data_IF_720635807349
#
_entry.id   IF_720635807349
#
_cell.length_a   1.000
_cell.length_b   1.000
_cell.length_c   1.000
_cell.angle_alpha   90.00
_cell.angle_beta   90.00
_cell.angle_gamma   90.00
#
_symmetry.space_group_name_H-M   'P 1'
#
loop_
_entity.id
_entity.type
_entity.pdbx_description
1 polymer ?
#
# COMPACT_ATOMS: atom_id res chain seq x y z
N UNK A 1 -20.80 12.88 21.68
CA UNK A 1 -21.09 13.11 20.34
C UNK A 1 -21.33 11.99 19.11
N UNK A 2 -22.55 12.00 18.44
CA UNK A 2 -22.92 10.94 17.84
C UNK A 2 -21.98 11.38 16.48
N UNK A 3 -20.89 10.35 16.45
CA UNK A 3 -20.18 9.92 14.92
C UNK A 3 -21.32 9.49 14.34
N UNK A 4 -21.74 10.84 13.17
CA UNK A 4 -22.66 10.34 11.77
C UNK A 4 -21.55 9.44 10.91
N UNK A 5 -21.76 7.85 10.88
CA UNK A 5 -21.10 6.72 9.92
C UNK A 5 -21.76 7.67 8.14
N UNK A 6 -20.56 7.90 8.06
CA UNK A 6 -20.60 8.39 6.20
C UNK A 6 -21.60 7.88 5.78
N UNK A 7 -22.54 8.20 4.90
CA UNK A 7 -23.16 7.80 3.56
C UNK A 7 -22.29 6.89 2.79
N UNK A 8 -22.70 5.46 2.66
CA UNK A 8 -21.62 5.39 0.85
C UNK A 8 -21.77 6.43 0.09
N UNK A 9 -23.04 6.94 -0.54
CA UNK A 9 -22.85 8.44 -1.30
C UNK A 9 -21.56 9.19 -0.89
N UNK A 10 -21.22 9.17 0.33
CA UNK A 10 -20.34 10.44 0.34
C UNK A 10 -18.80 9.89 0.40
N UNK A 11 -18.61 8.58 0.66
CA UNK A 11 -17.36 8.21 0.20
C UNK A 11 -16.90 7.80 -1.28
N UNK A 12 -17.72 7.49 -1.80
CA UNK A 12 -17.44 7.15 -3.61
C UNK A 12 -18.00 8.21 -4.12
N UNK A 13 -17.54 9.60 -4.42
CA UNK A 13 -17.72 10.42 -5.11
C UNK A 13 -17.79 10.48 -6.21
N UNK A 14 -17.29 9.39 -7.44
CA UNK A 14 -16.85 9.41 -8.51
C UNK A 14 -17.23 7.82 -8.97
N UNK A 15 -17.17 8.14 -10.70
CA UNK A 15 -17.32 6.39 -11.07
C UNK A 15 -16.03 5.41 -11.12
N UNK A 16 -15.41 6.52 -10.89
CA UNK A 16 -13.97 5.63 -11.19
C UNK A 16 -13.74 5.18 -9.85
N UNK A 17 -13.99 5.91 -8.77
CA UNK A 17 -13.86 5.34 -6.99
C UNK A 17 -14.94 4.04 -7.34
N UNK A 18 -16.09 3.81 -7.93
CA UNK A 18 -17.02 3.35 -7.67
C UNK A 18 -16.53 1.45 -8.31
N UNK A 19 -15.85 2.14 -8.93
CA UNK A 19 -15.11 0.66 -10.14
C UNK A 19 -14.22 0.18 -9.17
N UNK A 20 -13.37 0.96 -9.06
CA UNK A 20 -12.44 0.76 -7.54
C UNK A 20 -12.51 0.44 -6.50
N UNK A 21 -13.65 0.67 -5.90
CA UNK A 21 -14.42 -0.18 -4.68
C UNK A 21 -15.15 -1.41 -5.38
N UNK A 22 -15.57 -1.76 -6.33
CA UNK A 22 -16.15 -2.75 -6.64
C UNK A 22 -15.03 -4.27 -7.32
N UNK A 23 -14.00 -3.64 -7.56
CA UNK A 23 -13.16 -4.67 -7.55
C UNK A 23 -12.28 -5.00 -6.83
N UNK A 24 -12.22 -4.10 -5.55
CA UNK A 24 -11.51 -4.84 -4.70
C UNK A 24 -12.60 -5.31 -3.31
N UNK A 25 -13.67 -5.38 -3.59
CA UNK A 25 -14.90 -6.08 -2.90
C UNK A 25 -15.35 -7.42 -3.61
N UNK A 26 -15.15 -7.19 -4.73
CA UNK A 26 -15.23 -8.83 -5.55
C UNK A 26 -13.98 -9.21 -5.90
N UNK A 27 -12.77 -8.52 -5.32
CA UNK A 27 -11.81 -9.58 -5.60
C UNK A 27 -11.76 -10.90 -5.45
N UNK A 28 -11.32 -11.54 -6.49
CA UNK A 28 -10.97 -12.88 -6.40
C UNK A 28 -9.35 -13.52 -6.68
N UNK A 29 -8.63 -12.25 -6.66
CA UNK A 29 -7.18 -12.73 -6.26
C UNK A 29 -6.79 -13.78 -5.24
N UNK A 30 -6.67 -14.82 -5.34
CA UNK A 30 -5.98 -15.57 -3.85
C UNK A 30 -4.34 -15.33 -3.78
N UNK A 31 -4.23 -14.65 -4.17
CA UNK A 31 -2.45 -14.36 -4.28
C UNK A 31 -2.44 -13.66 -2.92
N UNK A 32 -3.22 -12.47 -2.64
CA UNK A 32 -3.03 -11.78 -1.01
C UNK A 32 -3.88 -12.65 -0.21
N UNK A 33 -4.64 -13.28 -0.24
CA UNK A 33 -5.50 -14.15 0.75
C UNK A 33 -4.47 -15.19 1.08
N UNK A 34 -3.94 -16.28 0.04
CA UNK A 34 -3.24 -17.33 0.29
C UNK A 34 -1.62 -17.24 0.64
N UNK A 35 -1.20 -15.62 0.18
CA UNK A 35 0.03 -15.28 1.32
C UNK A 35 -0.18 -15.17 2.74
N UNK A 36 -1.29 -14.41 2.91
CA UNK A 36 -1.59 -13.64 4.20
C UNK A 36 -1.85 -15.03 5.16
N UNK A 37 -2.40 -16.10 4.77
CA UNK A 37 -2.61 -17.39 5.64
C UNK A 37 -1.10 -17.61 6.18
N UNK A 38 -0.33 -17.88 5.63
CA UNK A 38 1.31 -18.11 5.93
C UNK A 38 1.54 -17.58 7.84
N UNK A 39 0.57 -16.64 8.08
CA UNK A 39 0.98 -16.27 9.76
C UNK A 39 -0.21 -14.85 9.98
N UNK A 40 -1.18 -15.04 9.25
CA UNK A 40 -2.56 -14.10 9.22
C UNK A 40 -2.19 -12.60 9.44
N UNK A 41 -0.91 -12.52 8.39
CA UNK A 41 -0.54 -10.87 8.12
C UNK A 41 -0.98 -10.52 6.48
N UNK A 42 -2.37 -10.03 6.16
CA UNK A 42 -2.79 -9.48 4.62
C UNK A 42 -2.23 -8.75 4.34
N UNK A 43 -0.99 -8.37 3.17
CA UNK A 43 -0.38 -7.33 2.72
C UNK A 43 -1.52 -7.35 1.23
N UNK A 44 -1.54 -5.92 0.78
CA UNK A 44 -1.72 -5.79 -0.73
C UNK A 44 -0.61 -5.09 -1.44
N UNK A 45 0.35 -5.02 -1.33
CA UNK A 45 1.47 -4.88 -2.27
C UNK A 45 2.70 -6.13 -2.20
N UNK A 46 3.84 -5.45 -3.15
CA UNK A 46 4.86 -6.16 -3.71
C UNK A 46 5.95 -6.38 -2.64
N UNK A 47 6.89 -7.51 -2.98
CA UNK A 47 7.49 -7.90 -2.16
C UNK A 47 9.02 -6.65 -2.41
N UNK A 48 9.79 -7.34 -1.22
CA UNK A 48 11.39 -6.26 -1.10
C UNK A 48 12.28 -7.59 -0.82
N UNK A 49 13.46 -7.61 -1.50
CA UNK A 49 14.72 -8.35 -1.19
C UNK A 49 14.97 -9.16 -2.01
N UNK A 50 16.01 -9.54 -1.32
CA UNK A 50 16.70 -11.59 -2.62
C UNK A 50 15.60 -12.68 -2.17
N UNK A 51 15.62 -13.15 -2.85
CA UNK A 51 14.88 -14.49 -2.80
C UNK A 51 15.52 -15.43 -1.91
N UNK A 52 15.34 -16.12 -1.06
CA UNK A 52 16.06 -17.39 -0.06
C UNK A 52 16.20 -18.32 -1.51
N UNK A 53 17.49 -18.34 -1.96
CA UNK A 53 17.86 -19.85 -2.99
C UNK A 53 17.42 -21.35 -2.12
N UNK A 54 17.11 -21.42 -0.97
CA UNK A 54 16.54 -22.76 -0.27
C UNK A 54 15.29 -22.94 -0.97
N UNK A 55 14.61 -22.02 -1.36
CA UNK A 55 13.12 -22.02 -1.65
C UNK A 55 13.45 -23.09 -3.00
N UNK A 56 13.99 -23.13 -3.80
CA UNK A 56 14.67 -23.57 -4.92
C UNK A 56 14.97 -25.71 -4.84
N UNK A 57 15.36 -25.66 -3.19
CA UNK A 57 16.07 -26.57 -2.76
C UNK A 57 14.77 -27.78 -2.38
N UNK A 58 15.53 -29.12 -2.26
CA UNK A 58 14.64 -30.28 -1.44
C UNK A 58 12.92 -30.93 -2.79
N UNK A 59 11.95 -31.16 -2.31
CA UNK A 59 11.27 -32.14 -2.71
C UNK A 59 10.22 -31.18 -4.34
N UNK A 60 10.14 -31.19 -5.13
CA UNK A 60 9.22 -30.73 -5.80
C UNK A 60 7.75 -30.58 -5.60
N UNK A 61 7.21 -31.28 -5.03
CA UNK A 61 6.11 -31.12 -4.30
C UNK A 61 5.83 -30.23 -3.50
N UNK A 62 6.69 -29.95 -2.35
CA UNK A 62 6.19 -28.98 -1.40
C UNK A 62 7.19 -27.57 -2.54
N UNK A 63 7.70 -27.31 -3.24
CA UNK A 63 7.84 -26.26 -4.07
C UNK A 63 7.47 -24.74 -3.56
N UNK A 64 6.19 -25.13 -4.58
CA UNK A 64 4.90 -23.84 -4.77
C UNK A 64 4.64 -23.90 -2.84
N UNK A 65 4.63 -24.30 -1.99
CA UNK A 65 4.71 -23.92 -0.67
C UNK A 65 5.75 -22.94 -0.13
N UNK A 66 6.96 -23.70 -0.69
CA UNK A 66 8.51 -22.59 0.14
C UNK A 66 7.94 -21.17 -1.06
N UNK A 67 7.51 -21.21 -2.25
CA UNK A 67 7.40 -20.17 -3.10
C UNK A 67 6.29 -19.49 -2.07
N UNK A 68 5.88 -19.69 -2.07
CA UNK A 68 4.69 -18.69 -1.36
C UNK A 68 4.93 -18.66 0.30
N UNK A 69 5.80 -19.20 1.07
CA UNK A 69 6.03 -18.60 2.24
C UNK A 69 7.30 -17.59 2.12
N UNK A 70 8.28 -18.03 0.85
CA UNK A 70 8.83 -16.59 1.08
C UNK A 70 8.75 -15.59 -0.21
N UNK A 71 7.32 -15.64 -0.68
CA UNK A 71 6.67 -14.54 -1.69
C UNK A 71 5.89 -13.74 0.04
N UNK A 72 5.60 -14.33 0.59
CA UNK A 72 4.98 -13.33 2.16
C UNK A 72 6.01 -12.85 2.82
N UNK A 73 7.33 -13.50 3.14
CA UNK A 73 8.29 -12.76 3.91
C UNK A 73 8.60 -11.97 2.81
N UNK A 74 9.03 -11.54 1.92
CA UNK A 74 9.31 -10.04 0.42
C UNK A 74 8.16 -9.19 0.62
N UNK A 75 6.60 -9.45 1.09
CA UNK A 75 6.09 -8.70 1.51
C UNK A 75 6.12 -8.09 2.61
N UNK A 76 6.17 -8.78 3.78
CA UNK A 76 6.23 -8.62 4.79
C UNK A 76 7.92 -7.61 4.93
N UNK A 77 8.68 -8.34 4.46
CA UNK A 77 10.07 -7.23 4.46
C UNK A 77 9.75 -5.99 3.56
N UNK A 78 9.12 -5.72 3.18
CA UNK A 78 8.75 -4.25 2.34
C UNK A 78 8.01 -3.54 3.50
N UNK A 79 6.76 -4.18 4.32
CA UNK A 79 6.06 -3.23 4.90
C UNK A 79 6.91 -3.07 6.30
N UNK A 80 8.10 -3.80 6.31
CA UNK A 80 9.01 -3.21 7.46
C UNK A 80 9.91 -2.15 6.77
N UNK A 81 10.41 -2.14 5.45
CA UNK A 81 11.27 -0.89 4.93
C UNK A 81 10.15 0.42 5.16
N UNK A 82 8.42 0.09 4.93
CA UNK A 82 7.97 1.46 4.89
C UNK A 82 8.29 1.85 6.64
N UNK A 83 7.72 0.70 7.40
CA UNK A 83 7.53 1.10 9.13
C UNK A 83 9.27 1.65 9.57
N UNK A 84 10.28 1.52 8.95
CA UNK A 84 10.99 2.09 9.29
C UNK A 84 11.82 3.57 9.32
N UNK A 85 11.22 4.03 8.53
CA UNK A 85 10.93 5.01 7.96
C UNK A 85 9.73 6.50 8.17
N UNK A 86 8.82 5.52 9.12
CA UNK A 86 7.79 6.63 10.46
C UNK A 86 8.61 7.75 10.86
N UNK A 87 10.10 7.64 11.62
CA UNK A 87 10.38 8.29 12.10
C UNK A 87 10.42 7.73 13.35
N UNK A 88 10.65 8.78 14.47
CA UNK A 88 10.01 8.16 16.07
C UNK A 88 8.95 8.06 16.23
N UNK A 89 8.13 6.79 16.58
CA UNK A 89 6.86 6.87 17.21
C UNK A 89 6.65 6.40 18.44
N UNK A 90 5.93 7.41 18.72
CA UNK A 90 5.64 7.11 20.49
C UNK A 90 4.51 5.95 20.26
N UNK A 91 3.93 5.11 22.04
CA UNK A 91 2.79 4.15 22.31
C UNK A 91 1.61 5.35 22.29
N UNK A 92 1.62 6.62 22.34
CA UNK A 92 0.98 7.72 22.29
C UNK A 92 0.51 8.23 21.50
N UNK A 93 0.96 8.03 19.60
CA UNK A 93 1.16 8.55 18.83
C UNK A 93 -0.26 8.10 18.26
N UNK A 94 -0.88 8.59 16.86
CA UNK A 94 -1.74 8.25 16.10
C UNK A 94 -1.65 8.43 14.39
N UNK A 95 -1.33 6.83 14.20
CA UNK A 95 -0.77 6.83 13.03
C UNK A 95 -2.59 6.67 11.91
N UNK A 96 -1.79 7.25 10.78
CA UNK A 96 -3.02 6.58 9.71
C UNK A 96 -2.34 5.41 7.95
N UNK A 97 -3.32 4.37 8.10
CA UNK A 97 -2.91 3.83 6.84
C UNK A 97 -3.83 4.22 6.07
N UNK A 98 -3.19 5.37 4.94
CA UNK A 98 -4.04 5.11 3.53
C UNK A 98 -4.27 4.36 2.95
N UNK A 99 -5.32 4.37 2.86
CA UNK A 99 -5.66 2.62 1.69
C UNK A 99 -5.06 1.31 2.23
N UNK A 100 -5.64 0.83 3.51
CA UNK A 100 -5.11 0.40 4.41
C UNK A 100 -5.07 -1.17 3.78
N UNK A 101 -6.19 -1.40 2.89
CA UNK A 101 -6.43 -3.20 2.36
C UNK A 101 -6.95 -3.67 3.82
N UNK A 102 -6.10 -4.79 3.73
CA UNK A 102 -7.01 -6.07 4.73
C UNK A 102 -5.81 -5.80 5.75
N UNK A 103 -5.29 -4.85 6.55
CA UNK A 103 -4.58 -4.35 7.96
C UNK A 103 -3.59 -5.11 7.95
N UNK A 104 -2.63 -5.87 6.86
CA UNK A 104 -1.51 -6.15 7.57
C UNK A 104 -0.88 -5.37 8.17
N UNK A 105 0.20 -4.61 7.19
CA UNK A 105 0.71 -3.27 7.57
C UNK A 105 0.49 -2.31 9.30
N UNK A 106 -0.61 -1.98 9.29
CA UNK A 106 -1.34 -1.50 10.28
C UNK A 106 -0.92 -2.52 11.16
N UNK A 107 -1.50 -3.51 11.32
CA UNK A 107 -1.32 -4.45 12.62
C UNK A 107 0.31 -4.65 12.94
N UNK A 108 1.10 -4.59 11.91
CA UNK A 108 2.45 -4.57 11.73
C UNK A 108 2.96 -3.23 13.15
N UNK A 109 2.60 -2.25 12.21
CA UNK A 109 3.05 -0.91 13.22
C UNK A 109 2.43 -0.59 14.33
N UNK A 110 1.24 -1.65 15.13
CA UNK A 110 0.90 -1.35 16.54
C UNK A 110 1.98 -2.20 17.05
N UNK A 111 2.20 -3.28 16.76
CA UNK A 111 2.57 -4.42 17.34
C UNK A 111 4.58 -4.18 17.35
N UNK A 112 4.85 -3.06 16.97
CA UNK A 112 6.09 -2.79 16.41
C UNK A 112 6.14 -1.32 17.32
N UNK A 113 5.27 -0.50 17.75
CA UNK A 113 4.92 0.67 18.25
C UNK A 113 4.31 0.72 19.56
N UNK A 114 3.73 0.03 19.48
CA UNK A 114 2.62 0.37 20.48
C UNK A 114 1.32 0.96 20.43
N UNK A 115 1.44 2.13 18.84
CA UNK A 115 0.75 2.80 19.38
C UNK A 115 -1.06 2.89 18.41
N UNK A 116 -1.65 3.68 18.62
CA UNK A 116 -3.03 3.82 17.82
C UNK A 116 -2.78 4.26 16.47
N UNK A 117 -3.38 3.26 15.40
CA UNK A 117 -3.32 3.01 14.02
C UNK A 117 -5.32 2.71 13.74
N UNK A 118 -5.17 3.88 12.52
CA UNK A 118 -6.30 3.91 11.88
C UNK A 118 -6.08 3.70 10.47
N UNK A 119 -6.82 2.54 10.25
CA UNK A 119 -7.30 2.42 8.73
C UNK A 119 -8.12 2.78 8.00
N UNK A 120 -8.17 3.52 6.42
CA UNK A 120 -9.05 3.92 5.80
C UNK A 120 -9.02 3.06 4.47
N UNK A 121 -10.32 2.68 3.99
CA UNK A 121 -10.12 2.07 2.71
C UNK A 121 -11.56 2.21 2.41
N UNK A 122 -12.03 2.29 0.65
CA UNK A 122 -12.86 2.36 0.03
C UNK A 122 -13.50 0.96 -0.31
N UNK A 123 -13.32 0.33 0.29
CA UNK A 123 -13.84 -1.33 -0.21
C UNK A 123 -13.89 -1.77 1.77
N UNK A 124 -15.53 -1.67 1.84
CA UNK A 124 -16.46 -2.52 2.76
C UNK A 124 -16.07 -3.87 3.00
N UNK A 125 -15.83 -4.57 2.20
CA UNK A 125 -15.14 -6.15 2.68
C UNK A 125 -13.77 -5.89 3.40
N UNK A 126 -12.72 -5.19 2.96
CA UNK A 126 -11.91 -5.36 2.83
C UNK A 126 -11.69 -4.34 4.83
N UNK A 127 -12.36 -3.67 5.21
CA UNK A 127 -12.14 -3.05 6.11
C UNK A 127 -13.18 -4.16 7.09
N UNK A 128 -14.25 -4.90 7.17
CA UNK A 128 -14.84 -6.19 7.86
C UNK A 128 -13.70 -6.71 8.18
N UNK A 129 -13.23 -7.44 6.94
CA UNK A 129 -11.84 -8.17 7.11
C UNK A 129 -11.03 -7.67 8.32
N UNK A 130 -10.42 -6.65 8.18
CA UNK A 130 -9.49 -6.00 8.51
C UNK A 130 -9.68 -5.87 9.81
N UNK A 131 -10.79 -5.01 10.26
CA UNK A 131 -11.49 -4.96 12.12
C UNK A 131 -11.89 -6.70 12.73
N UNK A 132 -12.35 -7.33 11.65
CA UNK A 132 -12.08 -8.76 12.34
C UNK A 132 -10.74 -9.56 12.81
N UNK A 133 -9.82 -9.15 12.06
CA UNK A 133 -8.37 -9.12 12.24
C UNK A 133 -8.04 -8.94 13.22
N UNK A 134 -8.18 -7.59 13.66
CA UNK A 134 -7.66 -6.27 14.47
C UNK A 134 -8.81 -7.11 16.13
N UNK A 135 -9.78 -7.34 15.83
CA UNK A 135 -10.59 -8.41 17.20
C UNK A 135 -10.16 -9.71 17.66
N UNK A 136 -9.62 -10.72 16.25
CA UNK A 136 -9.02 -12.05 16.78
C UNK A 136 -7.95 -11.69 17.64
N UNK A 137 -7.24 -10.73 17.27
CA UNK A 137 -5.67 -10.13 17.59
C UNK A 137 -6.10 -9.61 19.04
N UNK A 138 -7.14 -9.25 19.21
CA UNK A 138 -7.09 -8.11 20.96
C UNK A 138 -6.55 -7.18 20.81
N UNK A 139 -6.70 -6.10 19.87
CA UNK A 139 -6.07 -5.23 19.90
C UNK A 139 -6.71 -4.02 18.89
N UNK A 140 -8.26 -4.33 18.83
CA UNK A 140 -9.09 -3.48 18.40
C UNK A 140 -9.45 -2.39 18.82
N UNK A 141 -9.29 -2.22 19.92
CA UNK A 141 -9.38 -0.51 21.15
C UNK A 141 -8.25 0.21 20.37
N UNK A 142 -6.63 -0.35 19.84
CA UNK A 142 -5.73 0.74 19.19
C UNK A 142 -5.90 0.73 17.83
N UNK A 143 -6.38 -0.72 16.71
CA UNK A 143 -6.14 -1.00 15.35
C UNK A 143 -7.98 -0.86 15.08
N UNK A 144 -7.86 0.27 14.03
CA UNK A 144 -9.31 0.22 13.43
C UNK A 144 -9.39 0.70 12.59
N UNK A 145 -10.13 0.30 11.56
CA UNK A 145 -10.32 0.26 10.28
C UNK A 145 -11.43 1.28 9.83
N UNK A 146 -11.44 2.15 8.62
CA UNK A 146 -12.86 3.11 8.52
C UNK A 146 -13.08 2.90 7.29
N UNK A 147 -14.32 2.44 6.45
CA UNK A 147 -14.57 2.91 5.18
C UNK A 147 -15.57 4.32 5.13
N UNK A 148 -13.74 4.77 4.69
CA UNK A 148 -13.72 6.47 4.04
C UNK A 148 -12.95 6.67 2.96
N UNK A 149 -13.18 7.45 2.50
CA UNK A 149 -12.58 8.20 1.45
C UNK A 149 -10.81 8.68 1.86
N UNK A 150 -9.90 8.48 1.25
CA UNK A 150 -8.48 9.08 1.90
C UNK A 150 -8.52 10.66 1.42
N UNK A 151 -9.11 10.80 0.56
CA UNK A 151 -9.43 12.32 0.08
C UNK A 151 -9.98 12.91 0.79
N UNK A 152 -10.93 12.75 2.16
CA UNK A 152 -11.79 13.13 2.88
C UNK A 152 -12.10 12.62 3.95
N UNK A 153 -11.06 11.92 4.95
CA UNK A 153 -10.78 11.14 6.14
C UNK A 153 -12.11 11.40 6.98
N UNK A 154 -12.72 12.64 7.40
CA UNK A 154 -13.30 13.30 8.27
C UNK A 154 -12.33 13.46 9.79
N UNK A 155 -11.44 13.23 9.81
CA UNK A 155 -10.33 13.11 10.59
C UNK A 155 -9.87 14.36 11.29
N UNK A 156 -9.75 14.94 12.53
CA UNK A 156 -9.30 16.05 12.87
C UNK A 156 -7.54 16.65 12.17
N UNK A 157 -7.72 17.66 11.98
CA UNK A 157 -6.59 18.35 11.92
C UNK A 157 -5.08 18.63 12.59
N UNK A 158 -3.97 18.22 12.42
CA UNK A 158 -2.45 17.76 12.70
C UNK A 158 -3.26 17.05 13.79
N UNK A 159 -3.91 15.65 14.13
CA UNK A 159 -4.04 14.24 14.83
C UNK A 159 -2.65 13.36 14.15
N UNK A 160 -2.59 13.21 13.41
CA UNK A 160 -1.16 12.21 13.17
C UNK A 160 0.06 12.45 12.91
N UNK A 161 0.91 11.57 13.95
CA UNK A 161 2.45 11.61 13.83
C UNK A 161 2.50 11.25 12.62
N UNK A 162 2.09 10.25 11.97
CA UNK A 162 2.63 9.74 10.46
C UNK A 162 1.57 9.22 9.93
N UNK A 163 1.59 9.14 8.65
CA UNK A 163 0.64 8.29 7.53
C UNK A 163 1.52 8.14 6.66
N UNK A 164 1.06 6.99 5.77
CA UNK A 164 1.49 6.07 4.94
C UNK A 164 0.42 5.96 3.60
N UNK A 165 1.06 5.51 2.68
CA UNK A 165 0.32 4.55 1.56
C UNK A 165 1.48 3.86 0.94
N UNK A 166 0.78 2.57 0.79
CA UNK A 166 1.11 1.45 0.25
C UNK A 166 0.49 0.94 -0.76
N UNK A 167 1.10 1.37 -2.00
CA UNK A 167 0.33 0.70 -3.13
C UNK A 167 -1.18 1.47 -3.82
N UNK A 168 -1.19 2.25 -2.88
CA UNK A 168 -2.69 3.05 -2.53
C UNK A 168 -2.68 4.49 -3.69
N UNK A 169 -1.69 4.84 -4.14
CA UNK A 169 -1.95 6.63 -4.66
C UNK A 169 -2.51 6.83 -6.14
N UNK A 170 -2.05 5.30 -6.93
CA UNK A 170 -2.69 5.09 -8.27
C UNK A 170 -3.99 4.98 -8.43
N UNK A 171 -4.53 5.30 -7.05
CA UNK A 171 -6.28 5.14 -7.00
C UNK A 171 -7.17 6.49 -7.06
N UNK A 172 -5.89 7.58 -6.80
CA UNK A 172 -6.57 9.49 -6.11
C UNK A 172 -5.74 10.16 -7.32
N UNK A 173 -6.62 11.57 -6.77
CA UNK A 173 -5.70 12.54 -7.31
C UNK A 173 -4.74 12.81 -6.06
N UNK A 174 -3.61 12.69 -6.85
CA UNK A 174 -2.02 13.46 -5.50
C UNK A 174 -2.37 14.29 -4.89
N UNK A 175 -3.01 15.25 -5.93
CA UNK A 175 -3.44 16.96 -5.19
C UNK A 175 -3.92 16.80 -4.14
N UNK A 176 -4.73 16.42 -4.39
CA UNK A 176 -6.42 16.04 -3.30
C UNK A 176 -5.73 14.86 -1.85
N UNK A 177 -5.15 14.00 -2.25
CA UNK A 177 -4.55 13.31 -1.40
C UNK A 177 -3.44 13.86 -0.20
N UNK A 178 -2.80 14.55 -0.88
CA UNK A 178 -1.58 15.18 -0.14
C UNK A 178 -1.96 16.59 0.21
N UNK A 179 -2.94 17.25 -0.23
CA UNK A 179 -3.51 18.34 0.50
C UNK A 179 -4.38 17.56 1.78
N UNK A 180 -5.08 16.64 1.59
CA UNK A 180 -5.60 15.67 3.29
C UNK A 180 -4.40 15.24 4.04
N UNK A 181 -3.35 14.69 3.63
CA UNK A 181 -2.27 14.38 4.07
C UNK A 181 -1.88 15.25 4.71
N UNK A 182 -1.56 16.56 4.22
CA UNK A 182 -0.98 17.73 5.10
C UNK A 182 -1.70 18.08 6.36
N UNK A 183 -3.09 18.21 6.09
CA UNK A 183 -4.12 18.57 7.22
C UNK A 183 -4.21 18.15 7.77
N UNK A 184 -3.98 16.56 7.60
CA UNK A 184 -3.92 15.45 8.72
C UNK A 184 -2.45 15.39 9.77
N UNK A 185 -1.65 15.69 9.12
CA UNK A 185 -0.17 15.38 9.93
C UNK A 185 -0.29 16.70 10.53
N UNK A 186 0.43 16.78 12.13
CA UNK A 186 1.12 17.69 13.24
C UNK A 186 2.03 18.03 12.27
N UNK A 187 2.71 19.14 12.91
CA UNK A 187 3.84 19.83 12.97
C UNK A 187 4.86 19.12 12.73
N UNK A 188 5.52 18.71 11.62
CA UNK A 188 6.56 18.04 11.64
C UNK A 188 6.86 16.35 11.51
N UNK A 189 4.97 15.98 11.02
CA UNK A 189 4.73 15.08 11.02
C UNK A 189 5.42 14.18 9.82
N UNK A 190 4.79 13.01 9.42
CA UNK A 190 6.16 12.32 8.30
C UNK A 190 5.06 11.52 7.34
N UNK A 191 5.04 11.70 6.00
CA UNK A 191 4.50 11.14 5.59
C UNK A 191 5.31 10.28 4.13
N UNK A 192 5.17 9.09 4.32
CA UNK A 192 5.84 7.58 3.67
C UNK A 192 5.02 7.35 2.40
N UNK A 193 5.71 6.64 1.64
CA UNK A 193 5.11 6.76 0.36
C UNK A 193 5.81 5.44 -0.12
N UNK A 194 5.33 4.05 -0.63
CA UNK A 194 5.54 3.01 -1.69
C UNK A 194 4.55 3.07 -2.40
N UNK A 195 5.48 2.93 -3.67
CA UNK A 195 4.40 3.18 -4.57
C UNK A 195 5.63 2.85 -6.24
N UNK A 196 4.57 2.03 -7.07
CA UNK A 196 4.98 2.57 -8.38
C UNK A 196 4.49 3.53 -9.38
N UNK A 197 5.36 4.10 -10.25
CA UNK A 197 5.41 5.40 -10.80
C UNK A 197 6.22 5.34 -12.45
N UNK A 198 4.91 5.87 -13.48
CA UNK A 198 5.82 5.74 -14.52
C UNK A 198 7.02 6.57 -14.68
N UNK A 199 8.23 6.14 -15.85
CA UNK A 199 8.56 7.29 -16.51
C UNK A 199 8.73 8.04 -17.11
N UNK A 200 8.10 9.43 -16.85
CA UNK A 200 7.59 10.71 -17.68
C UNK A 200 8.76 11.43 -18.23
N UNK A 201 10.59 10.91 -18.00
CA UNK A 201 11.27 10.88 -19.09
C UNK A 201 11.25 10.89 -20.55
N UNK A 202 10.07 9.26 -20.44
CA UNK A 202 10.50 8.16 -21.91
C UNK A 202 8.86 8.90 -22.80
N UNK A 203 8.67 9.99 -22.47
CA UNK A 203 7.25 10.75 -23.24
C UNK A 203 6.21 10.66 -23.29
N UNK A 204 5.98 9.02 -23.80
CA UNK A 204 4.85 7.94 -23.97
C UNK A 204 5.19 7.04 -22.58
N UNK A 205 3.59 6.83 -22.36
CA UNK A 205 3.38 5.80 -21.21
C UNK A 205 3.27 4.06 -22.15
N UNK A 206 4.19 3.73 -21.46
CA UNK A 206 4.35 1.99 -22.33
C UNK A 206 3.03 1.61 -22.17
N UNK A 207 3.22 0.14 -23.00
CA UNK A 207 2.17 -0.82 -23.27
C UNK A 207 1.87 -1.15 -22.11
N UNK A 208 3.54 -1.99 -21.53
CA UNK A 208 3.52 -2.75 -20.51
C UNK A 208 2.74 -2.19 -19.05
N UNK A 209 3.08 -0.34 -18.67
CA UNK A 209 2.11 0.39 -17.61
C UNK A 209 0.74 -0.01 -17.89
N UNK A 210 0.32 0.48 -19.85
CA UNK A 210 -0.76 0.03 -19.95
C UNK A 210 -1.88 -0.81 -19.16
N UNK A 211 -0.80 -1.92 -19.47
CA UNK A 211 -1.48 -3.38 -19.09
C UNK A 211 -1.61 -3.26 -17.47
N UNK A 212 -1.07 -3.10 -17.24
CA UNK A 212 -0.78 -3.37 -15.87
C UNK A 212 -2.18 -2.45 -14.92
N UNK A 213 -2.47 -1.08 -15.15
CA UNK A 213 -3.58 -0.03 -14.87
C UNK A 213 -4.96 -0.83 -15.47
N UNK A 214 -4.72 -1.39 -16.47
CA UNK A 214 -6.31 -2.23 -16.94
C UNK A 214 -6.69 -3.27 -16.04
N UNK A 215 -5.30 -4.06 -15.59
CA UNK A 215 -5.29 -4.94 -14.73
C UNK A 215 -6.28 -4.87 -13.37
N UNK A 216 -5.41 -3.60 -13.09
CA UNK A 216 -5.76 -3.42 -11.35
C UNK A 216 -6.64 -1.90 -11.18
N UNK A 217 -7.49 -1.93 -12.60
CA UNK A 217 -8.70 -0.65 -12.67
C UNK A 217 -7.62 0.46 -12.37
N UNK A 218 -6.78 1.22 -12.33
CA UNK A 218 -5.69 1.83 -11.56
C UNK A 218 -5.18 2.95 -12.52
N UNK A 219 -4.23 3.87 -12.21
CA UNK A 219 -3.93 4.80 -12.66
C UNK A 219 -2.69 4.89 -12.27
N UNK A 220 -1.39 4.91 -12.96
CA UNK A 220 -0.14 4.83 -12.61
C UNK A 220 0.17 6.30 -12.65
N UNK A 221 0.49 6.88 -11.97
CA UNK A 221 1.08 8.89 -12.11
C UNK A 221 2.32 8.50 -12.55
N UNK A 222 2.77 9.81 -13.40
CA UNK A 222 4.12 10.10 -13.54
C UNK A 222 4.86 10.42 -12.32
N UNK A 223 6.25 10.10 -12.38
CA UNK A 223 7.44 10.08 -11.00
C UNK A 223 7.02 11.50 -10.88
N UNK A 224 7.18 12.20 -11.84
CA UNK A 224 7.58 13.87 -11.79
C UNK A 224 6.01 14.30 -11.27
N UNK A 225 4.64 13.92 -11.10
CA UNK A 225 3.30 14.44 -10.89
C UNK A 225 3.88 14.12 -8.90
N UNK A 226 3.89 13.17 -8.38
CA UNK A 226 4.32 12.89 -6.91
C UNK A 226 4.90 14.72 -6.44
N UNK A 227 6.00 14.08 -7.28
CA UNK A 227 7.19 15.80 -6.09
C UNK A 227 6.50 17.29 -6.53
N UNK A 228 5.50 17.49 -7.70
CA UNK A 228 4.70 18.62 -7.86
C UNK A 228 3.72 18.27 -6.91
N UNK A 229 3.19 17.42 -6.79
CA UNK A 229 1.64 17.01 -5.34
C UNK A 229 2.10 17.71 -4.06
N UNK A 230 3.32 16.78 -3.78
CA UNK A 230 3.96 17.01 -2.40
C UNK A 230 4.44 18.55 -2.35
N UNK A 231 4.94 19.30 -3.23
CA UNK A 231 5.71 20.57 -2.69
C UNK A 231 4.34 21.60 -2.89
N UNK A 232 3.30 21.41 -3.54
CA UNK A 232 1.77 22.04 -3.69
C UNK A 232 1.47 22.02 -1.94
N UNK A 233 1.50 20.51 -1.47
CA UNK A 233 0.77 20.73 -0.23
C UNK A 233 1.58 20.32 1.06
N UNK A 234 2.98 21.57 1.30
CA UNK A 234 3.51 21.64 1.89
C UNK A 234 4.25 20.14 2.75
N UNK A 235 4.60 19.00 1.74
CA UNK A 235 4.84 18.20 1.96
C UNK A 235 6.39 17.81 1.65
N UNK A 236 7.36 18.16 2.21
CA UNK A 236 9.08 18.28 1.20
C UNK A 236 9.57 17.20 1.83
N UNK A 237 10.00 15.96 0.31
CA UNK A 237 10.43 15.10 0.49
C UNK A 237 12.24 15.27 1.09
N UNK A 238 12.61 14.46 2.31
CA UNK A 238 13.41 14.45 2.76
C UNK A 238 14.48 12.86 2.39
N UNK A 239 13.81 12.04 2.03
CA UNK A 239 14.53 10.77 1.22
C UNK A 239 13.69 10.50 0.21
N UNK A 240 14.03 9.94 -0.93
CA UNK A 240 13.43 9.26 -1.84
C UNK A 240 14.73 7.96 -2.52
N UNK A 241 14.37 7.01 -2.57
CA UNK A 241 14.98 5.61 -2.64
C UNK A 241 14.29 4.81 -3.46
N UNK A 242 14.71 4.75 -4.72
CA UNK A 242 14.50 3.40 -5.83
C UNK A 242 14.70 2.28 -5.54
N UNK A 243 13.41 1.40 -5.29
CA UNK A 243 13.28 0.19 -4.94
C UNK A 243 13.43 -0.49 -6.47
N UNK A 244 13.26 -0.20 -7.58
CA UNK A 244 12.96 -1.09 -8.54
C UNK A 244 13.68 -2.56 -8.58
N UNK A 245 14.77 -2.09 -8.43
CA UNK A 245 16.07 -3.28 -8.21
C UNK A 245 15.53 -4.79 -7.35
N UNK A 246 14.90 -4.26 -5.86
CA UNK A 246 14.83 -4.75 -5.04
C UNK A 246 13.06 -5.83 -5.22
N UNK A 247 12.37 -5.16 -5.77
CA UNK A 247 11.24 -5.81 -6.01
C UNK A 247 11.11 -6.84 -7.28
N UNK A 248 12.07 -6.82 -8.15
CA UNK A 248 12.21 -7.70 -9.51
C UNK A 248 12.44 -9.10 -8.96
N UNK A 249 12.94 -9.76 -8.06
CA UNK A 249 13.00 -11.01 -7.04
C UNK A 249 11.97 -11.16 -7.09
N UNK A 250 11.10 -11.02 -6.77
CA UNK A 250 9.51 -10.98 -5.54
C UNK A 250 9.06 -11.16 -7.28
N UNK A 251 8.90 -10.34 -8.21
CA UNK A 251 8.13 -11.12 -9.51
C UNK A 251 8.63 -11.83 -10.31
N UNK A 252 9.69 -12.18 -10.34
CA UNK A 252 10.46 -13.63 -11.17
C UNK A 252 10.03 -14.54 -10.11
N UNK A 253 9.73 -14.71 -8.87
CA UNK A 253 9.61 -15.91 -8.41
C UNK A 253 8.24 -15.92 -8.11
N UNK A 254 7.18 -14.99 -8.24
CA UNK A 254 5.45 -14.90 -8.32
C UNK A 254 5.53 -15.51 -9.60
N UNK A 255 6.02 -15.00 -10.68
CA UNK A 255 5.68 -15.51 -12.33
C UNK A 255 6.11 -17.38 -12.42
N UNK A 256 6.77 -17.87 -11.31
CA UNK A 256 7.15 -19.65 -11.53
C UNK A 256 5.92 -20.45 -10.61
N UNK A 257 5.25 -19.69 -9.38
CA UNK A 257 4.28 -20.39 -8.80
C UNK A 257 2.99 -20.36 -9.05
N UNK A 258 2.48 -21.02 -8.20
CA UNK A 258 0.58 -21.44 -8.65
C UNK A 258 0.00 -20.31 -8.50
N UNK A 259 -0.15 -19.14 -8.03
CA UNK A 259 -0.28 -18.25 -8.06
C UNK A 259 -0.49 -16.99 -8.81
N UNK A 260 0.66 -16.93 -10.02
CA UNK A 260 0.61 -16.33 -11.32
C UNK A 260 -0.54 -16.40 -11.72
N UNK A 261 -0.50 -15.11 -12.37
CA UNK A 261 -1.97 -14.44 -13.18
C UNK A 261 -1.99 -13.73 -14.10
N UNK A 262 -0.22 -13.79 -14.58
CA UNK A 262 0.21 -13.28 -15.80
C UNK A 262 0.54 -11.55 -16.38
N UNK A 263 0.30 -11.37 -15.02
CA UNK A 263 0.45 -9.66 -14.59
C UNK A 263 2.13 -10.07 -14.19
N UNK A 264 2.97 -10.92 -14.07
CA UNK A 264 3.95 -10.67 -13.64
C UNK A 264 4.84 -10.07 -14.77
N UNK A 265 4.65 -10.19 -16.32
CA UNK A 265 4.90 -10.35 -17.40
C UNK A 265 5.34 -8.55 -17.90
N UNK A 266 3.86 -8.23 -17.74
CA UNK A 266 3.63 -6.66 -17.39
C UNK A 266 4.49 -5.61 -17.10
N UNK A 267 4.76 -6.79 -15.36
CA UNK A 267 5.46 -5.69 -14.33
C UNK A 267 7.38 -5.89 -14.97
N UNK A 268 7.59 -6.85 -15.54
CA UNK A 268 8.94 -7.47 -15.57
C UNK A 268 9.33 -6.72 -16.67
N UNK A 269 8.49 -6.59 -17.60
CA UNK A 269 8.63 -5.78 -18.94
C UNK A 269 8.84 -4.04 -18.48
N UNK A 270 8.20 -3.64 -17.74
CA UNK A 270 8.00 -2.32 -17.68
C UNK A 270 9.53 -1.73 -16.94
N UNK A 271 10.07 -2.53 -15.86
CA UNK A 271 11.21 -2.69 -15.46
C UNK A 271 12.13 -2.53 -15.75
N UNK A 272 12.32 -3.55 -17.21
CA UNK A 272 13.35 -3.85 -17.87
C UNK A 272 13.51 -3.06 -18.76
N UNK A 273 12.39 -1.95 -19.17
CA UNK A 273 12.12 -1.29 -20.22
C UNK A 273 12.68 0.27 -19.43
N UNK A 274 12.92 0.22 -18.16
CA UNK A 274 12.83 1.38 -17.69
C UNK A 274 11.59 2.44 -17.60
N UNK A 275 10.54 2.24 -17.90
CA UNK A 275 9.15 2.81 -18.37
C UNK A 275 8.59 2.72 -16.82
N UNK A 276 8.85 2.13 -15.98
CA UNK A 276 8.02 1.69 -14.25
C UNK A 276 9.05 1.64 -13.41
N UNK A 277 9.33 2.58 -12.12
CA UNK A 277 9.98 2.59 -11.53
C UNK A 277 8.83 2.16 -10.41
N UNK A 278 9.55 1.37 -8.93
CA UNK A 278 9.41 1.34 -7.59
C UNK A 278 10.00 1.95 -6.80
N UNK A 279 8.92 2.99 -6.23
CA UNK A 279 9.75 4.09 -4.94
C UNK A 279 9.17 4.49 -3.77
N UNK A 280 10.64 4.65 -2.94
CA UNK A 280 10.17 5.41 -1.61
C UNK A 280 9.91 6.17 -1.33
N UNK A 281 8.93 7.05 -0.85
CA UNK A 281 9.23 8.17 -0.70
C UNK A 281 8.76 9.26 0.85
N UNK A 282 9.85 9.60 1.33
CA UNK A 282 9.44 9.90 2.49
C UNK A 282 9.60 11.50 2.47
N UNK A 283 8.53 12.06 2.99
CA UNK A 283 8.18 13.62 3.75
C UNK A 283 7.90 14.19 4.20
N UNK A 284 8.51 14.96 5.12
CA UNK A 284 7.94 16.15 6.33
C UNK A 284 7.30 17.26 6.32
N UNK A 285 5.95 17.27 6.84
CA UNK A 285 4.82 18.53 6.97
C UNK A 285 5.92 19.51 7.30
N UNK A 286 5.85 20.76 6.63
CA UNK A 286 6.68 21.98 6.90
C UNK A 286 5.55 22.89 7.54
#
# INVERSE_FOLDING_TARGET
MTTTVPSATNVLRTAFQKSVANYWNLEKDPVNIKLGEVDGLYHHHYGLGPVDPSVFEGPDETRDERMIKEMHRLETAQADVLLDHLGDIAPTDALLDAGSGRGGTSIMANHRFGCEVDGVSISEQQVAFANGQAHERGIADRVRFHFRNMLDTGFQTASRRAIWTNETTMYVDLFEAFGEFSRLLAPGGRYVCITGCSNDVMGLRSKAVSRIDEHYICNIHPRSQYFKALAANNLVPINVVDLTADTIPYWELRAQSSVATGIEDPFLTAYKEGSFHYLMIVADRV
#
